data_IF_858818718404
#
_entry.id   IF_858818718404
#
_cell.length_a   1.000
_cell.length_b   1.000
_cell.length_c   1.000
_cell.angle_alpha   90.00
_cell.angle_beta   90.00
_cell.angle_gamma   90.00
#
_symmetry.space_group_name_H-M   'P 1'
#
loop_
_entity.id
_entity.type
_entity.pdbx_description
1 polymer ?
#
# COMPACT_ATOMS: atom_id res chain seq x y z
N UNK A 1 10.57 -10.55 18.82
CA UNK A 1 9.82 -11.71 18.53
C UNK A 1 8.75 -11.53 18.20
N UNK A 2 7.75 -10.19 18.94
CA UNK A 2 6.81 -9.57 19.05
C UNK A 2 5.57 -9.33 17.27
N UNK A 3 6.92 -9.62 16.30
CA UNK A 3 5.96 -8.68 14.65
C UNK A 3 6.64 -10.06 14.13
N UNK A 4 6.22 -9.93 13.03
CA UNK A 4 6.22 -11.01 11.69
C UNK A 4 6.68 -9.86 10.68
N UNK A 5 7.99 -9.31 10.29
CA UNK A 5 8.00 -8.86 9.20
C UNK A 5 7.93 -9.35 7.95
N UNK A 6 7.00 -8.79 7.24
CA UNK A 6 7.08 -9.14 5.55
C UNK A 6 7.33 -7.77 4.48
N UNK A 7 7.97 -8.08 3.34
CA UNK A 7 8.24 -6.95 2.87
C UNK A 7 7.04 -6.93 1.46
N UNK A 8 6.32 -5.84 1.29
CA UNK A 8 5.53 -5.67 0.54
C UNK A 8 6.10 -5.20 -1.23
N UNK A 9 6.20 -6.27 -2.57
CA UNK A 9 6.65 -6.55 -3.64
C UNK A 9 6.18 -6.91 -4.44
N UNK A 10 5.91 -6.55 -5.75
CA UNK A 10 5.35 -7.60 -6.73
C UNK A 10 5.88 -9.13 -7.19
N UNK A 11 5.51 -10.05 -7.65
CA UNK A 11 5.79 -11.13 -7.54
C UNK A 11 6.70 -11.41 -8.69
N UNK A 12 6.33 -10.65 -9.75
CA UNK A 12 7.62 -10.65 -10.88
C UNK A 12 8.90 -10.06 -10.73
N UNK A 13 9.43 -9.55 -9.39
CA UNK A 13 10.56 -9.06 -9.04
C UNK A 13 11.35 -10.24 -7.80
N UNK A 14 10.71 -11.43 -7.79
CA UNK A 14 11.26 -12.60 -6.43
C UNK A 14 11.57 -13.33 -7.40
N UNK A 15 12.89 -13.27 -7.16
CA UNK A 15 13.94 -14.02 -7.79
C UNK A 15 13.46 -15.81 -6.72
N UNK A 16 13.47 -16.02 -5.75
CA UNK A 16 13.06 -17.15 -4.96
C UNK A 16 11.25 -17.25 -4.74
N UNK A 17 10.34 -17.65 -5.49
CA UNK A 17 9.51 -18.08 -5.70
C UNK A 17 8.71 -18.59 -3.88
N UNK A 18 9.56 -19.26 -2.90
CA UNK A 18 9.31 -19.99 -2.12
C UNK A 18 9.19 -18.70 -0.66
N UNK A 19 9.90 -17.42 -1.54
CA UNK A 19 9.61 -16.69 -0.67
C UNK A 19 7.96 -15.68 -0.41
N UNK A 20 7.50 -15.92 -1.14
CA UNK A 20 5.77 -15.24 -1.95
C UNK A 20 4.81 -15.95 -0.56
N UNK A 21 4.16 -15.58 -0.42
CA UNK A 21 3.57 -15.54 0.79
C UNK A 21 2.29 -15.72 -0.34
N UNK A 22 1.09 -17.02 -0.03
CA UNK A 22 0.17 -17.43 -0.43
C UNK A 22 -1.27 -16.51 0.22
N UNK A 23 -0.94 -15.18 0.06
CA UNK A 23 -1.70 -14.71 0.61
C UNK A 23 -1.69 -14.35 2.51
N UNK A 24 -2.85 -13.25 3.00
CA UNK A 24 -2.36 -13.23 4.37
C UNK A 24 -3.17 -13.99 4.92
N UNK A 25 -2.67 -15.15 5.16
CA UNK A 25 -3.21 -16.52 5.55
C UNK A 25 -2.71 -16.25 7.49
N UNK A 26 -4.12 -16.34 8.12
CA UNK A 26 -4.13 -16.07 9.40
C UNK A 26 -3.01 -17.53 10.22
N UNK A 27 -2.91 -18.28 9.63
CA UNK A 27 -1.80 -19.19 10.35
C UNK A 27 -1.13 -18.74 11.50
N UNK A 28 -0.71 -18.57 12.58
CA UNK A 28 -0.30 -17.70 13.38
C UNK A 28 1.66 -18.12 13.55
N UNK A 29 2.09 -17.45 12.73
CA UNK A 29 3.66 -17.34 13.21
C UNK A 29 3.61 -17.18 15.29
N UNK A 30 3.70 -18.07 15.52
CA UNK A 30 3.67 -17.78 16.79
C UNK A 30 4.91 -17.49 17.54
N UNK A 31 4.98 -16.71 18.52
CA UNK A 31 6.16 -16.41 19.10
C UNK A 31 6.02 -18.04 20.56
N UNK A 32 7.58 -17.39 20.81
CA UNK A 32 8.22 -18.02 21.91
C UNK A 32 6.94 -18.76 23.20
N UNK A 33 5.84 -17.21 23.71
CA UNK A 33 5.37 -17.72 24.68
C UNK A 33 4.00 -17.89 23.99
N UNK A 34 3.15 -18.17 22.86
CA UNK A 34 2.09 -18.87 22.18
C UNK A 34 1.26 -17.50 21.62
N UNK A 35 1.56 -17.01 21.66
CA UNK A 35 0.64 -15.19 21.27
C UNK A 35 1.14 -15.53 19.60
N UNK A 36 0.05 -14.79 19.16
CA UNK A 36 0.49 -13.92 17.64
C UNK A 36 1.25 -13.16 17.09
N UNK A 37 2.01 -13.47 16.32
CA UNK A 37 2.44 -12.79 16.04
C UNK A 37 2.04 -11.50 15.08
N UNK A 38 2.15 -10.39 15.33
CA UNK A 38 1.38 -8.61 14.43
C UNK A 38 1.78 -9.00 13.50
N UNK A 39 1.87 -8.62 12.44
CA UNK A 39 1.83 -8.19 10.43
C UNK A 39 2.87 -6.66 11.39
N UNK A 40 4.29 -7.09 10.82
CA UNK A 40 5.20 -5.43 10.22
C UNK A 40 5.16 -5.40 8.44
N UNK A 41 4.48 -4.43 8.25
CA UNK A 41 4.69 -4.74 6.52
C UNK A 41 5.39 -3.50 6.34
N UNK A 42 6.83 -3.83 5.52
CA UNK A 42 7.84 -2.92 5.12
C UNK A 42 7.45 -2.29 3.95
N UNK A 43 7.39 -1.23 3.81
CA UNK A 43 7.22 -0.42 2.00
C UNK A 43 8.41 0.52 1.78
N UNK A 44 8.50 0.00 0.10
CA UNK A 44 10.20 0.74 -0.45
C UNK A 44 9.42 1.79 -0.94
N UNK A 45 9.81 3.32 -0.51
CA UNK A 45 9.30 4.31 -1.01
C UNK A 45 10.17 4.81 -1.85
N UNK A 46 10.13 5.18 -2.82
CA UNK A 46 11.10 5.38 -4.04
C UNK A 46 10.50 5.49 -5.68
N UNK A 47 11.25 6.12 -6.49
CA UNK A 47 10.86 5.63 -7.77
C UNK A 47 10.94 4.30 -8.27
N UNK A 48 10.19 3.30 -8.97
CA UNK A 48 10.20 1.98 -9.53
C UNK A 48 11.57 1.68 -9.46
N UNK A 49 12.19 2.23 -10.41
CA UNK A 49 13.79 1.44 -10.41
C UNK A 49 14.72 1.97 -9.16
N UNK A 50 14.24 2.42 -7.84
CA UNK A 50 14.95 2.85 -6.97
C UNK A 50 14.77 1.68 -5.77
N UNK A 51 13.12 1.15 -5.69
CA UNK A 51 12.61 0.32 -5.00
C UNK A 51 12.82 -1.09 -5.41
N UNK A 52 13.17 -1.22 -6.74
CA UNK A 52 13.52 -2.61 -6.78
C UNK A 52 15.19 -2.37 -6.91
N UNK A 53 15.44 -1.54 -6.91
CA UNK A 53 17.58 -1.19 -6.77
C UNK A 53 17.79 -2.10 -5.18
N UNK A 54 16.78 -1.48 -4.20
CA UNK A 54 16.38 -1.57 -2.55
C UNK A 54 16.58 -2.76 -2.60
N UNK A 55 15.16 -3.45 -2.48
CA UNK A 55 14.29 -4.98 -3.14
C UNK A 55 15.70 -5.85 -3.03
N UNK A 56 16.05 -5.60 -4.27
CA UNK A 56 17.56 -6.72 -5.20
C UNK A 56 18.77 -6.55 -4.36
N UNK A 57 19.39 -5.48 -3.75
CA UNK A 57 20.40 -5.03 -3.17
C UNK A 57 20.38 -5.34 -1.57
N UNK A 58 19.34 -5.31 -0.78
CA UNK A 58 19.31 -5.16 0.94
C UNK A 58 19.36 -6.64 1.30
N UNK A 59 20.33 -6.86 1.72
CA UNK A 59 20.62 -8.68 2.34
C UNK A 59 19.70 -8.53 3.42
N UNK A 60 19.12 -7.82 4.27
CA UNK A 60 17.97 -7.51 5.06
C UNK A 60 16.61 -8.04 4.33
N UNK A 61 16.23 -7.52 3.66
CA UNK A 61 15.32 -7.31 2.83
C UNK A 61 14.91 -9.01 2.53
N UNK A 62 16.64 -9.73 1.55
CA UNK A 62 16.50 -11.09 0.95
C UNK A 62 15.79 -12.05 1.77
N UNK A 63 16.08 -12.37 3.21
CA UNK A 63 15.72 -13.05 4.18
C UNK A 63 13.96 -12.91 5.19
N UNK A 64 13.38 -12.33 4.11
CA UNK A 64 11.49 -11.61 4.52
C UNK A 64 11.24 -12.08 3.68
N UNK A 65 9.80 -12.90 4.19
CA UNK A 65 8.82 -13.08 2.93
C UNK A 65 8.09 -12.06 2.32
N UNK A 66 7.62 -12.40 1.42
CA UNK A 66 7.22 -11.37 0.52
C UNK A 66 5.72 -11.21 0.22
N UNK A 67 5.03 -10.53 0.80
CA UNK A 67 3.96 -10.08 0.17
C UNK A 67 3.57 -9.83 -0.79
N UNK A 68 3.04 -9.97 -2.48
CA UNK A 68 2.61 -9.77 -3.61
C UNK A 68 1.00 -8.85 -3.54
N UNK A 69 0.50 -8.49 -3.91
CA UNK A 69 -0.75 -7.77 -4.11
C UNK A 69 -0.73 -8.26 -6.00
N UNK A 70 -2.46 -8.68 -6.12
CA UNK A 70 -2.46 -8.85 -7.39
C UNK A 70 -3.43 -7.68 -7.66
N UNK A 71 -3.74 -7.03 -8.89
CA UNK A 71 -4.00 -6.14 -9.60
C UNK A 71 -5.63 -6.43 -9.70
N UNK A 72 -6.30 -7.54 -9.04
CA UNK A 72 -7.54 -7.95 -9.38
C UNK A 72 -8.56 -7.01 -9.29
N UNK A 73 -8.58 -5.99 -8.40
CA UNK A 73 -9.25 -4.79 -7.59
C UNK A 73 -8.38 -3.42 -8.37
N UNK A 74 -7.74 -3.50 -9.74
CA UNK A 74 -7.04 -2.49 -9.83
C UNK A 74 -7.88 -1.74 -10.70
N UNK A 75 -8.70 -2.25 -11.79
CA UNK A 75 -9.46 -1.67 -12.31
C UNK A 75 -10.11 -0.46 -12.17
N UNK A 76 -10.72 -0.15 -11.29
CA UNK A 76 -11.56 0.93 -10.72
C UNK A 76 -10.21 2.11 -10.18
N UNK A 77 -9.06 1.19 -9.86
CA UNK A 77 -8.08 2.70 -9.12
C UNK A 77 -7.10 3.42 -10.59
N UNK A 78 -7.10 2.34 -10.99
CA UNK A 78 -6.43 2.45 -12.51
C UNK A 78 -7.02 3.69 -13.53
N UNK A 79 -8.39 3.14 -13.59
CA UNK A 79 -9.02 4.18 -14.56
C UNK A 79 -8.79 5.49 -14.27
N UNK A 80 -8.06 6.37 -13.11
CA UNK A 80 -7.85 7.90 -12.70
C UNK A 80 -6.63 7.79 -13.62
N UNK A 81 -5.72 7.84 -14.34
CA UNK A 81 -4.61 8.25 -14.91
C UNK A 81 -4.44 8.02 -16.22
N UNK A 82 -4.61 8.98 -17.16
CA UNK A 82 -3.90 8.57 -18.52
C UNK A 82 -2.84 8.09 -18.70
N UNK A 83 -2.43 7.39 -19.93
CA UNK A 83 -1.12 7.10 -20.59
C UNK A 83 0.45 7.29 -20.30
N UNK A 84 1.04 6.17 -19.92
CA UNK A 84 2.37 6.34 -20.17
C UNK A 84 3.04 5.72 -18.30
N UNK A 85 3.29 4.74 -18.41
CA UNK A 85 3.66 3.92 -16.56
C UNK A 85 2.88 3.92 -15.52
N UNK A 86 1.93 2.52 -15.97
CA UNK A 86 1.02 2.05 -14.61
C UNK A 86 1.91 1.73 -13.33
N UNK A 87 2.23 2.27 -12.09
CA UNK A 87 2.56 1.80 -11.00
C UNK A 87 1.62 2.85 -10.42
N UNK A 88 1.57 1.94 -9.42
CA UNK A 88 0.85 2.64 -8.06
C UNK A 88 1.95 3.27 -6.99
N UNK A 89 1.51 4.07 -6.78
CA UNK A 89 2.36 5.39 -5.54
C UNK A 89 2.26 4.17 -4.45
N UNK A 90 3.57 4.42 -3.43
CA UNK A 90 3.58 3.74 -2.24
C UNK A 90 2.40 3.96 -1.15
N UNK A 91 1.46 5.13 -0.81
CA UNK A 91 -0.33 5.00 -0.38
C UNK A 91 -1.00 4.21 -1.12
N UNK A 92 -1.29 4.04 -2.14
CA UNK A 92 -2.32 3.46 -2.63
C UNK A 92 -2.10 1.86 -2.81
N UNK A 93 -0.59 1.35 -3.12
CA UNK A 93 -0.43 0.02 -2.45
C UNK A 93 -0.71 -0.19 -1.21
N UNK A 94 -0.32 0.67 0.04
CA UNK A 94 -0.61 0.52 1.26
C UNK A 94 -1.99 0.60 1.51
N UNK A 95 -2.85 1.06 0.82
CA UNK A 95 -4.25 1.17 1.01
C UNK A 95 -4.76 -0.36 0.67
N UNK A 96 -4.25 -1.50 -0.62
CA UNK A 96 -4.48 -2.73 -0.88
C UNK A 96 -3.97 -3.42 0.57
N UNK A 97 -2.91 -3.33 0.47
CA UNK A 97 -2.49 -4.57 1.72
C UNK A 97 -3.20 -4.06 2.85
N UNK A 98 -3.65 -2.84 3.48
CA UNK A 98 -4.58 -2.89 4.68
C UNK A 98 -6.15 -3.73 4.15
N UNK A 99 -6.46 -3.41 2.97
CA UNK A 99 -7.85 -3.90 2.36
C UNK A 99 -7.55 -5.74 2.26
N UNK A 100 -6.54 -6.48 2.02
CA UNK A 100 -6.44 -7.42 2.00
C UNK A 100 -6.12 -8.20 3.21
N UNK A 101 -5.07 -7.83 4.57
CA UNK A 101 -5.22 -7.55 5.86
C UNK A 101 -6.56 -7.65 6.81
N UNK A 102 -7.95 -7.44 6.52
CA UNK A 102 -9.05 -7.19 6.82
C UNK A 102 -8.61 -5.18 8.14
N UNK A 103 -8.09 -4.82 7.79
CA UNK A 103 -7.80 -3.65 8.17
C UNK A 103 -8.85 -2.36 7.20
N UNK A 104 -10.12 -2.53 7.47
CA UNK A 104 -10.30 -1.95 6.67
C UNK A 104 -11.03 -0.21 7.14
N UNK A 105 -10.67 -0.38 8.26
CA UNK A 105 -10.72 1.05 8.55
C UNK A 105 -9.42 1.94 8.23
N UNK A 106 -7.94 1.36 8.39
CA UNK A 106 -7.01 1.59 7.77
C UNK A 106 -6.72 2.01 6.36
N UNK A 107 -7.46 0.95 5.67
CA UNK A 107 -7.29 0.91 4.14
C UNK A 107 -8.17 2.16 3.83
N UNK A 108 -9.26 2.62 4.28
CA UNK A 108 -10.43 3.38 3.95
C UNK A 108 -9.30 4.76 4.55
N UNK A 109 -9.37 5.33 5.67
CA UNK A 109 -9.12 6.11 6.13
C UNK A 109 -7.81 6.85 4.75
N UNK A 110 -6.29 5.97 5.23
CA UNK A 110 -5.04 6.11 3.94
C UNK A 110 -6.09 6.41 2.87
N UNK A 111 -6.51 5.74 2.47
CA UNK A 111 -7.50 6.46 0.71
C UNK A 111 -7.96 7.97 0.64
N UNK A 112 -9.01 8.16 1.97
CA UNK A 112 -9.99 9.35 1.92
C UNK A 112 -8.49 10.27 2.01
N UNK A 113 -7.59 10.37 2.82
CA UNK A 113 -6.74 11.38 3.03
C UNK A 113 -6.05 11.53 1.90
N UNK A 114 -5.81 10.11 1.17
CA UNK A 114 -4.35 10.32 -0.10
C UNK A 114 -5.35 10.94 -1.47
N UNK A 115 -6.83 11.03 -1.24
CA UNK A 115 -7.34 11.85 -2.20
C UNK A 115 -7.44 12.84 -1.83
N UNK A 116 -8.05 13.48 -1.02
CA UNK A 116 -7.56 14.82 -0.29
C UNK A 116 -6.28 15.14 -0.54
N UNK A 117 -5.20 14.70 -0.63
CA UNK A 117 -3.82 15.38 -0.32
C UNK A 117 -3.79 15.49 -1.86
N UNK A 118 -3.66 14.39 -2.56
CA UNK A 118 -3.96 14.30 -4.87
C UNK A 118 -4.35 15.60 -4.40
N UNK A 119 -6.09 16.25 -4.28
CA UNK A 119 -7.04 16.79 -5.00
C UNK A 119 -6.31 18.25 -4.66
N UNK A 120 -5.29 18.30 -3.59
CA UNK A 120 -5.15 19.91 -2.97
C UNK A 120 -3.48 20.10 -3.69
N UNK A 121 -2.75 18.97 -3.83
CA UNK A 121 -1.53 18.60 -4.67
C UNK A 121 -2.23 19.18 -6.06
N UNK A 122 -2.81 18.86 -6.71
CA UNK A 122 -2.90 18.89 -7.87
C UNK A 122 -3.60 20.91 -8.37
N UNK A 123 -4.17 21.62 -6.85
CA UNK A 123 -4.63 22.95 -7.03
C UNK A 123 -3.86 23.94 -7.03
N UNK A 124 -2.09 22.95 -6.67
CA UNK A 124 -1.32 23.91 -7.21
C UNK A 124 0.15 23.63 -8.39
N UNK A 125 -0.68 22.89 -8.73
CA UNK A 125 -0.12 22.86 -10.28
C UNK A 125 -0.77 23.88 -11.44
N UNK A 126 -0.68 24.81 -11.68
CA UNK A 126 -0.98 26.10 -12.89
C UNK A 126 -1.74 25.31 -13.58
N UNK A 127 -1.38 24.11 -14.46
CA UNK A 127 -1.87 23.47 -15.84
C UNK A 127 -2.88 22.57 -15.76
N UNK A 128 -4.01 22.58 -14.80
CA UNK A 128 -5.26 21.79 -14.23
C UNK A 128 -6.12 22.86 -13.81
N UNK A 129 -7.18 22.18 -14.49
CA UNK A 129 -8.59 23.08 -14.76
C UNK A 129 -9.08 23.02 -13.03
N UNK A 130 -8.79 23.77 -11.77
CA UNK A 130 -8.90 23.92 -10.60
C UNK A 130 -10.31 23.83 -10.77
N UNK A 131 -10.61 22.85 -9.50
CA UNK A 131 -11.99 22.75 -8.79
C UNK A 131 -11.94 23.12 -7.26
N UNK A 132 -12.63 23.72 -7.38
CA UNK A 132 -12.51 24.90 -5.84
C UNK A 132 -13.58 24.02 -4.95
N UNK A 133 -14.42 23.30 -5.39
CA UNK A 133 -15.09 22.88 -4.65
C UNK A 133 -14.42 21.80 -3.05
N UNK A 134 -14.01 21.23 -4.01
CA UNK A 134 -12.94 20.05 -3.16
C UNK A 134 -13.22 19.13 -1.92
N UNK A 135 -14.03 18.07 -3.37
CA UNK A 135 -14.94 17.18 -2.82
C UNK A 135 -14.27 16.14 -1.81
N UNK A 136 -13.08 15.63 -2.19
CA UNK A 136 -11.96 14.85 -1.52
C UNK A 136 -11.96 15.00 -0.04
N UNK A 137 -11.21 16.41 0.22
CA UNK A 137 -11.15 16.98 1.20
C UNK A 137 -12.61 17.12 1.90
N UNK A 138 -13.54 17.15 1.38
CA UNK A 138 -14.91 17.45 2.19
C UNK A 138 -15.10 16.08 2.70
N UNK A 139 -15.06 14.96 2.06
CA UNK A 139 -15.15 13.85 1.95
C UNK A 139 -14.38 12.86 3.38
N UNK A 140 -13.14 13.41 3.27
CA UNK A 140 -12.39 12.76 4.50
C UNK A 140 -12.83 13.57 5.70
N UNK A 141 -12.81 14.63 5.94
CA UNK A 141 -13.44 15.30 6.67
C UNK A 141 -14.59 15.07 7.74
N UNK A 142 -15.45 14.80 6.65
CA UNK A 142 -16.85 13.81 7.29
C UNK A 142 -16.48 12.57 7.65
N UNK A 143 -15.58 11.72 6.90
CA UNK A 143 -15.27 10.12 7.30
C UNK A 143 -14.74 10.67 9.07
N UNK A 144 -13.79 11.14 8.94
CA UNK A 144 -12.81 11.96 10.50
C UNK A 144 -13.90 12.16 11.33
N UNK A 145 -15.03 12.59 10.86
CA UNK A 145 -15.48 13.21 12.62
C UNK A 145 -16.41 12.28 12.88
N UNK A 146 -16.99 10.88 11.94
CA UNK A 146 -17.82 9.97 12.27
C UNK A 146 -16.62 8.92 13.03
N UNK A 147 -15.62 8.77 12.36
CA UNK A 147 -14.40 7.82 13.35
C UNK A 147 -13.76 8.36 14.24
N UNK A 148 -14.02 9.52 14.83
CA UNK A 148 -13.60 10.34 15.78
C UNK A 148 -14.35 10.30 17.52
#
# INVERSE_FOLDING_TARGET
DAYQPVVVFPADYVDEPERLLDGLNPEPLKTSDGSDKKWLMIFIDGSWREARKIFRRSEFLKSLPVLSIEPESLSEYIMRRSDNEQHLSTAEVATLVFKQAGEEQASECLQLWFEAFRETYMLTKTRVKTDWSRPHLKRFKEWAKIES
#
